data_IF_971057880990
#
_entry.id   IF_971057880990
#
_cell.length_a   1.000
_cell.length_b   1.000
_cell.length_c   1.000
_cell.angle_alpha   90.00
_cell.angle_beta   90.00
_cell.angle_gamma   90.00
#
_symmetry.space_group_name_H-M   'P 1'
#
loop_
_entity.id
_entity.type
_entity.pdbx_description
1 polymer ?
#
# COMPACT_ATOMS: atom_id res chain seq x y z
N UNK A 1 2.40 26.86 -5.69
CA UNK A 1 2.80 26.64 -4.37
C UNK A 1 3.25 24.81 -4.47
N UNK A 2 4.84 24.30 -3.85
CA UNK A 2 5.16 22.84 -3.59
C UNK A 2 4.37 23.15 -2.19
N UNK A 3 3.55 21.80 -1.86
CA UNK A 3 2.28 21.19 -1.08
C UNK A 3 3.65 20.77 0.39
N UNK A 4 3.40 21.54 1.06
CA UNK A 4 3.84 21.00 2.34
C UNK A 4 4.84 19.96 2.93
N UNK A 5 4.00 18.54 2.63
CA UNK A 5 5.09 17.71 2.22
C UNK A 5 6.38 17.70 1.81
N UNK A 6 6.15 18.05 0.30
CA UNK A 6 7.78 18.21 -0.35
C UNK A 6 8.60 18.63 0.26
N UNK A 7 8.55 19.58 0.91
CA UNK A 7 9.49 20.62 1.67
C UNK A 7 10.72 19.46 3.17
N UNK A 8 9.16 18.98 3.75
CA UNK A 8 9.74 18.09 4.58
C UNK A 8 10.26 16.99 4.45
N UNK A 9 9.60 16.41 2.92
CA UNK A 9 10.74 14.85 3.05
C UNK A 9 12.01 15.67 2.06
N UNK A 10 12.44 16.76 1.68
CA UNK A 10 13.79 17.01 1.15
C UNK A 10 14.58 17.42 2.46
N UNK A 11 13.91 18.20 3.40
CA UNK A 11 15.02 18.46 4.71
C UNK A 11 15.02 17.18 5.01
N UNK A 12 14.30 16.38 5.56
CA UNK A 12 15.03 14.94 6.17
C UNK A 12 15.96 14.55 5.40
N UNK A 13 16.01 14.50 3.99
CA UNK A 13 17.51 13.92 3.31
C UNK A 13 18.18 14.84 3.06
N UNK A 14 18.26 16.01 3.77
CA UNK A 14 19.22 17.07 3.77
C UNK A 14 19.80 16.89 5.31
N UNK A 15 19.02 16.41 6.48
CA UNK A 15 19.66 16.27 7.17
C UNK A 15 20.49 15.10 7.67
N UNK A 16 19.96 14.21 6.80
CA UNK A 16 20.24 12.56 6.53
C UNK A 16 22.08 12.50 6.52
N UNK A 17 21.84 13.22 5.42
CA UNK A 17 22.94 13.23 4.33
C UNK A 17 24.70 14.23 5.31
N UNK A 18 24.32 15.42 6.22
CA UNK A 18 24.54 15.90 6.51
C UNK A 18 25.34 15.22 8.28
N UNK A 19 24.09 14.49 8.44
CA UNK A 19 24.63 13.81 9.63
C UNK A 19 25.13 12.76 9.74
N UNK A 20 25.23 11.93 8.24
CA UNK A 20 26.69 11.21 7.92
C UNK A 20 27.80 11.73 7.36
N UNK A 21 27.86 12.87 6.86
CA UNK A 21 28.90 13.17 6.55
C UNK A 21 29.74 13.81 7.94
N UNK A 22 29.14 14.60 8.97
CA UNK A 22 28.94 14.94 10.12
C UNK A 22 30.25 13.84 11.06
N UNK A 23 29.55 12.56 10.91
CA UNK A 23 29.83 11.36 11.61
C UNK A 23 30.42 10.66 11.05
N UNK A 24 31.25 10.53 9.87
CA UNK A 24 32.15 10.70 9.15
C UNK A 24 33.35 11.37 9.50
N UNK A 25 33.62 12.12 9.23
CA UNK A 25 34.53 13.05 9.69
C UNK A 25 34.48 13.10 11.53
N UNK A 26 34.39 13.15 12.26
CA UNK A 26 35.02 12.90 13.51
C UNK A 26 35.00 11.41 13.40
N UNK A 27 34.78 10.58 12.84
CA UNK A 27 35.47 8.95 12.70
C UNK A 27 36.70 9.07 12.35
N UNK A 28 36.82 9.98 11.30
CA UNK A 28 38.43 10.17 10.81
C UNK A 28 39.08 11.08 11.63
N UNK A 29 38.68 11.88 12.01
CA UNK A 29 39.50 12.37 13.01
C UNK A 29 40.05 11.95 14.37
N UNK A 30 38.94 10.95 15.03
CA UNK A 30 39.41 10.28 16.11
C UNK A 30 40.36 9.09 15.68
N UNK A 31 40.58 8.62 14.23
CA UNK A 31 41.02 7.41 13.93
C UNK A 31 42.73 8.15 13.94
N UNK A 32 42.97 9.26 13.12
CA UNK A 32 44.30 10.28 13.42
C UNK A 32 44.83 10.60 14.85
N UNK A 33 43.32 11.19 15.49
CA UNK A 33 44.46 10.88 16.68
C UNK A 33 44.74 10.28 17.22
N UNK A 34 44.10 9.01 17.03
CA UNK A 34 44.18 7.34 17.96
C UNK A 34 46.16 7.24 17.23
N UNK A 35 45.74 7.02 16.10
CA UNK A 35 47.59 6.42 15.45
C UNK A 35 48.29 7.58 15.77
N UNK A 36 48.14 8.76 16.20
CA UNK A 36 49.55 9.93 16.14
C UNK A 36 49.66 9.56 17.54
N UNK A 37 48.48 8.89 18.56
CA UNK A 37 49.14 8.77 19.75
C UNK A 37 49.70 7.50 19.75
N UNK A 38 49.64 6.40 18.95
CA UNK A 38 50.10 5.12 18.74
C UNK A 38 51.47 5.45 18.05
N UNK A 39 51.88 6.21 17.66
CA UNK A 39 53.41 6.82 17.22
C UNK A 39 54.09 7.21 18.40
N UNK A 40 53.68 8.18 18.79
CA UNK A 40 54.13 8.69 19.84
C UNK A 40 54.24 8.22 21.10
N UNK A 41 53.53 6.93 21.31
CA UNK A 41 53.83 6.12 22.38
C UNK A 41 55.40 4.98 22.03
N UNK A 42 55.24 4.47 21.01
CA UNK A 42 56.04 3.98 20.42
C UNK A 42 57.12 4.22 19.93
N UNK A 43 57.48 5.41 19.96
CA UNK A 43 58.55 6.47 19.41
C UNK A 43 59.30 6.60 21.12
N UNK A 44 58.60 6.80 21.96
CA UNK A 44 58.85 6.88 23.23
C UNK A 44 59.29 5.41 24.01
N UNK A 45 58.98 4.78 23.60
CA UNK A 45 59.13 2.95 24.47
C UNK A 45 60.50 2.87 23.62
N UNK A 46 60.84 3.29 21.73
CA UNK A 46 61.97 2.82 21.39
C UNK A 46 63.25 3.80 22.35
N UNK A 47 62.67 4.97 22.39
CA UNK A 47 64.12 5.63 22.94
C UNK A 47 64.22 5.46 24.65
N UNK A 48 63.35 5.26 25.38
CA UNK A 48 63.30 4.50 26.48
C UNK A 48 64.67 3.41 25.99
N UNK A 49 64.25 2.42 25.70
CA UNK A 49 64.96 1.10 25.35
C UNK A 49 66.38 2.02 24.71
N UNK A 50 66.56 2.40 24.30
CA UNK A 50 68.33 2.78 23.36
C UNK A 50 68.86 3.39 24.55
N UNK A 51 68.06 4.31 25.56
CA UNK A 51 68.90 4.54 26.76
C UNK A 51 69.06 3.00 27.84
N UNK A 52 68.30 2.56 28.43
CA UNK A 52 68.89 1.08 29.15
C UNK A 52 68.90 0.36 28.24
N UNK A 53 70.56 -0.31 28.92
CA UNK A 53 70.69 -1.40 28.12
C UNK A 53 69.68 -3.02 28.26
N UNK A 54 68.49 -2.62 27.21
CA UNK A 54 67.60 -3.83 27.76
C UNK A 54 68.02 -4.99 27.23
N UNK A 55 67.73 -6.15 27.80
CA UNK A 55 68.27 -7.53 27.09
C UNK A 55 66.96 -7.48 25.66
N UNK A 56 67.20 -7.84 24.14
CA UNK A 56 66.65 -7.53 23.24
C UNK A 56 65.34 -8.63 22.97
N UNK A 57 65.15 -9.70 23.75
CA UNK A 57 63.72 -10.41 24.06
C UNK A 57 62.58 -9.75 24.92
N UNK A 58 63.27 -9.07 26.06
CA UNK A 58 62.18 -8.04 26.09
C UNK A 58 61.23 -6.87 25.74
N UNK A 59 62.61 -6.02 24.55
CA UNK A 59 62.09 -5.38 23.67
C UNK A 59 60.81 -5.42 22.43
N UNK A 60 61.24 -7.33 22.23
CA UNK A 60 60.61 -7.70 20.90
C UNK A 60 58.82 -8.16 21.80
N UNK A 61 59.00 -8.32 23.30
CA UNK A 61 57.68 -8.67 23.59
C UNK A 61 56.86 -7.03 24.10
N UNK A 62 57.77 -6.23 24.17
CA UNK A 62 56.68 -4.99 24.53
C UNK A 62 56.66 -4.33 23.18
N UNK A 63 57.00 -4.46 21.96
CA UNK A 63 56.92 -3.99 20.91
C UNK A 63 55.71 -5.14 20.37
N UNK A 64 55.78 -6.34 20.70
CA UNK A 64 54.54 -7.06 20.51
C UNK A 64 53.40 -6.87 21.10
N UNK A 65 53.44 -6.22 22.72
CA UNK A 65 52.46 -6.01 22.92
C UNK A 65 51.65 -4.61 22.84
N UNK A 66 52.33 -4.00 22.68
CA UNK A 66 51.96 -2.43 21.74
C UNK A 66 51.11 -2.76 20.27
N UNK A 67 52.15 -3.43 19.36
CA UNK A 67 51.18 -4.06 18.12
C UNK A 67 49.63 -4.64 18.35
N UNK A 68 49.71 -5.56 19.65
CA UNK A 68 48.05 -6.32 19.93
C UNK A 68 47.14 -4.92 20.40
N UNK A 69 47.68 -4.78 21.28
CA UNK A 69 46.95 -3.17 21.48
C UNK A 69 46.48 -2.46 20.86
N UNK A 70 46.95 -2.01 19.54
CA UNK A 70 46.96 -1.05 18.36
C UNK A 70 45.62 -1.69 17.55
N UNK A 71 46.11 -3.25 17.31
CA UNK A 71 44.76 -4.12 16.75
C UNK A 71 43.33 -4.02 17.21
N UNK A 72 43.67 -4.31 18.49
CA UNK A 72 42.71 -4.32 19.31
C UNK A 72 41.72 -2.86 18.96
N UNK A 73 42.71 -1.81 19.79
CA UNK A 73 42.16 -0.17 19.34
C UNK A 73 40.87 -0.34 18.37
N UNK A 74 42.04 -0.55 17.29
CA UNK A 74 41.14 -0.59 15.52
C UNK A 74 40.43 -1.25 15.50
N UNK A 75 40.24 -2.83 15.77
CA UNK A 75 39.38 -3.56 15.37
C UNK A 75 37.65 -2.88 16.25
N UNK A 76 37.90 -2.35 17.65
CA UNK A 76 36.67 -2.11 18.42
C UNK A 76 36.17 -0.57 17.88
N UNK A 77 37.13 0.51 17.43
CA UNK A 77 36.86 1.26 16.05
C UNK A 77 35.76 0.73 15.09
N UNK A 78 36.21 0.05 14.63
CA UNK A 78 35.52 -0.30 13.14
C UNK A 78 34.30 -1.08 13.29
N UNK A 79 34.20 -1.85 14.77
CA UNK A 79 32.76 -2.37 14.75
C UNK A 79 31.94 -1.62 15.22
N UNK A 80 32.46 -0.15 15.88
CA UNK A 80 31.56 1.17 16.13
C UNK A 80 31.36 1.79 15.08
N UNK A 81 31.78 2.00 14.27
CA UNK A 81 31.03 2.68 12.69
C UNK A 81 30.11 1.78 12.18
N UNK A 82 30.69 0.26 12.30
CA UNK A 82 30.02 -0.61 11.50
C UNK A 82 28.44 -0.24 11.88
N UNK A 83 28.57 -0.47 13.57
CA UNK A 83 27.41 -0.92 14.30
C UNK A 83 26.28 0.68 14.04
N UNK A 84 27.54 1.91 13.89
CA UNK A 84 26.55 2.85 13.68
C UNK A 84 25.73 3.36 11.82
N UNK A 85 26.72 2.81 11.39
CA UNK A 85 26.18 2.67 9.99
C UNK A 85 25.09 1.66 9.23
N UNK A 86 24.73 0.75 10.88
CA UNK A 86 23.82 -0.33 10.25
C UNK A 86 22.85 0.38 10.80
N UNK A 87 22.76 1.10 11.96
CA UNK A 87 21.77 1.74 13.02
C UNK A 87 20.98 3.02 12.07
N UNK A 88 21.56 3.18 10.61
CA UNK A 88 21.02 3.95 10.01
C UNK A 88 19.82 3.22 8.59
N UNK A 89 19.04 3.79 9.18
CA UNK A 89 17.63 2.92 8.26
C UNK A 89 17.86 3.12 6.51
N UNK A 90 18.21 2.21 6.49
CA UNK A 90 18.34 2.01 4.64
C UNK A 90 17.15 3.06 4.22
N UNK A 91 18.06 4.03 3.16
CA UNK A 91 17.11 5.22 2.79
C UNK A 91 16.42 4.38 1.48
N UNK A 92 15.26 3.82 1.35
CA UNK A 92 14.56 3.11 0.47
C UNK A 92 14.90 4.46 -0.46
N UNK A 93 15.59 3.80 -1.52
CA UNK A 93 15.06 4.44 -3.07
C UNK A 93 14.27 4.22 -3.68
N UNK A 94 12.62 4.25 -2.92
CA UNK A 94 11.77 4.15 -4.22
C UNK A 94 11.54 4.98 -5.01
N UNK A 95 11.90 5.01 -6.00
CA UNK A 95 12.22 5.26 -7.65
C UNK A 95 10.72 5.72 -7.55
N UNK A 96 10.34 6.76 -7.76
CA UNK A 96 8.94 7.44 -8.01
C UNK A 96 7.99 6.59 -8.96
N UNK A 97 7.19 5.87 -8.31
CA UNK A 97 6.25 4.70 -9.02
C UNK A 97 5.60 5.80 -10.13
N UNK A 98 5.96 5.17 -11.64
CA UNK A 98 5.33 5.89 -12.36
C UNK A 98 3.94 6.30 -12.59
N UNK A 99 2.96 6.80 -12.54
CA UNK A 99 2.17 7.17 -12.20
C UNK A 99 1.07 6.82 -13.39
N UNK A 100 0.67 5.53 -12.89
CA UNK A 100 -0.05 4.34 -14.09
C UNK A 100 -1.47 5.27 -14.53
N UNK A 101 -0.62 5.13 -16.26
CA UNK A 101 -1.17 5.87 -17.34
C UNK A 101 -2.57 4.66 -17.86
N UNK A 102 -3.94 5.87 -17.42
CA UNK A 102 -4.86 5.13 -17.69
C UNK A 102 -5.14 4.29 -18.79
N UNK A 103 -4.58 4.15 -19.85
CA UNK A 103 -4.50 3.01 -21.25
C UNK A 103 -3.30 2.07 -21.34
N UNK A 104 -2.47 2.00 -20.12
CA UNK A 104 -1.80 0.56 -20.10
C UNK A 104 -2.72 -0.64 -19.33
N UNK A 105 -3.15 -1.26 -19.90
CA UNK A 105 -4.07 -2.99 -19.32
C UNK A 105 -3.20 -3.61 -18.41
N UNK A 106 -3.40 -3.30 -17.24
CA UNK A 106 -2.93 -4.15 -16.15
C UNK A 106 -3.80 -5.56 -16.13
N UNK A 107 -3.17 -6.56 -15.99
CA UNK A 107 -3.87 -7.64 -15.64
C UNK A 107 -4.80 -7.56 -14.58
N UNK A 108 -6.45 -8.14 -14.22
CA UNK A 108 -7.09 -7.71 -12.91
C UNK A 108 -6.23 -8.82 -11.75
N UNK A 109 -6.74 -8.45 -10.45
CA UNK A 109 -6.08 -9.32 -9.38
C UNK A 109 -7.12 -10.53 -9.13
N UNK A 110 -7.34 -11.88 -10.00
CA UNK A 110 -8.10 -12.46 -10.07
C UNK A 110 -7.86 -13.57 -8.51
N UNK A 111 -9.10 -13.73 -8.14
CA UNK A 111 -9.13 -14.61 -6.78
C UNK A 111 -10.64 -15.45 -7.46
N UNK A 112 -11.11 -15.68 -8.26
CA UNK A 112 -12.10 -16.38 -8.88
C UNK A 112 -11.96 -17.81 -9.09
N UNK A 113 -13.51 -18.36 -8.12
CA UNK A 113 -13.50 -19.99 -8.18
C UNK A 113 -11.98 -20.36 -7.08
N UNK A 114 -11.83 -19.77 -6.18
CA UNK A 114 -10.79 -20.60 -5.37
C UNK A 114 -12.21 -20.85 -4.11
N UNK A 115 -13.09 -20.72 -4.14
CA UNK A 115 -14.22 -21.40 -2.59
C UNK A 115 -13.60 -20.10 -1.60
N UNK A 116 -13.37 -19.25 -1.71
CA UNK A 116 -13.32 -18.24 -1.01
C UNK A 116 -14.52 -18.18 0.38
N UNK A 117 -14.63 -18.79 1.18
CA UNK A 117 -15.50 -18.08 1.94
C UNK A 117 -15.50 -16.44 3.25
N UNK A 118 -14.10 -16.47 3.33
CA UNK A 118 -13.85 -15.09 3.68
C UNK A 118 -12.75 -14.41 2.98
N UNK A 119 -12.34 -12.60 3.32
CA UNK A 119 -11.86 -12.19 2.70
C UNK A 119 -10.59 -12.37 2.90
N UNK A 120 -10.32 -12.53 4.13
CA UNK A 120 -8.46 -13.27 4.54
C UNK A 120 -8.09 -13.84 4.08
N UNK A 121 -8.71 -15.18 3.78
CA UNK A 121 -7.96 -16.06 2.71
C UNK A 121 -7.39 -15.49 1.47
N UNK A 122 -7.81 -13.82 1.09
CA UNK A 122 -6.86 -13.69 -0.19
C UNK A 122 -5.17 -13.25 0.32
N UNK A 123 -5.09 -13.27 1.34
CA UNK A 123 -3.94 -13.00 2.08
C UNK A 123 -3.04 -14.27 1.82
N UNK A 124 -3.58 -15.73 2.14
CA UNK A 124 -2.99 -17.03 2.49
C UNK A 124 -2.90 -17.39 0.65
N UNK A 125 -3.71 -17.09 0.27
CA UNK A 125 -4.05 -18.17 -1.31
C UNK A 125 -3.67 -17.06 -2.37
N UNK A 126 -3.14 -17.78 -3.50
CA UNK A 126 -2.68 -16.91 -4.74
C UNK A 126 -3.16 -16.63 -5.90
N UNK A 127 -3.68 -15.20 -5.86
CA UNK A 127 -4.33 -15.02 -6.80
C UNK A 127 -4.33 -16.00 -8.66
N UNK A 128 -5.41 -15.92 -8.66
CA UNK A 128 -4.98 -17.38 -9.94
C UNK A 128 -4.53 -16.85 -11.34
N UNK A 129 -3.54 -17.34 -12.29
CA UNK A 129 -3.12 -16.70 -13.42
C UNK A 129 -3.99 -16.80 -14.49
N UNK A 130 -4.89 -16.23 -14.28
CA UNK A 130 -6.08 -16.04 -15.52
C UNK A 130 -5.17 -15.42 -16.84
N UNK A 131 -4.60 -15.77 -17.65
CA UNK A 131 -4.40 -15.32 -19.02
C UNK A 131 -3.87 -16.46 -20.03
N UNK A 132 -5.09 -16.54 -20.73
CA UNK A 132 -4.77 -17.49 -22.39
C UNK A 132 -4.15 -16.70 -22.99
N UNK A 133 -3.73 -15.00 -22.95
CA UNK A 133 -2.80 -14.44 -23.38
C UNK A 133 -1.45 -14.06 -22.19
N UNK A 134 -0.59 -14.68 -22.99
CA UNK A 134 0.88 -14.87 -22.64
C UNK A 134 1.61 -13.66 -22.62
N UNK A 135 0.95 -12.46 -21.66
CA UNK A 135 1.44 -11.14 -21.41
C UNK A 135 1.24 -10.90 -20.18
N UNK A 136 2.63 -11.05 -19.22
CA UNK A 136 2.81 -9.95 -17.96
C UNK A 136 2.07 -10.66 -16.89
N UNK A 137 3.00 -11.39 -16.52
CA UNK A 137 2.57 -12.01 -15.04
C UNK A 137 3.48 -11.43 -14.19
N UNK A 138 2.92 -10.51 -12.71
CA UNK A 138 3.89 -10.77 -11.77
C UNK A 138 4.22 -12.03 -11.17
N UNK A 139 5.96 -11.91 -11.52
CA UNK A 139 6.08 -12.95 -11.02
C UNK A 139 6.49 -12.72 -9.34
N UNK A 140 6.49 -13.34 -8.25
CA UNK A 140 6.44 -13.54 -7.43
C UNK A 140 8.12 -14.07 -7.15
N UNK A 141 9.27 -13.26 -6.78
CA UNK A 141 10.45 -13.77 -7.09
C UNK A 141 10.29 -15.23 -5.92
N UNK A 142 11.45 -16.28 -5.98
CA UNK A 142 11.16 -17.53 -5.29
C UNK A 142 11.40 -17.61 -3.89
N UNK A 143 11.16 -18.09 -2.90
CA UNK A 143 11.15 -18.22 -1.16
C UNK A 143 12.50 -17.70 -0.89
N UNK A 144 13.22 -16.85 -1.53
CA UNK A 144 14.93 -16.87 -1.00
C UNK A 144 14.76 -15.29 -0.48
N UNK A 145 14.22 -14.55 -1.06
CA UNK A 145 14.62 -12.98 -1.16
C UNK A 145 13.60 -12.47 0.19
N UNK A 146 14.06 -11.87 1.36
CA UNK A 146 13.44 -10.87 2.39
C UNK A 146 12.55 -9.82 1.54
N UNK A 147 12.47 -9.58 0.62
CA UNK A 147 11.66 -8.72 0.40
C UNK A 147 9.98 -8.57 0.37
N UNK A 148 9.46 -7.48 0.83
CA UNK A 148 7.70 -8.06 0.50
C UNK A 148 7.22 -8.16 -0.63
N UNK A 149 6.13 -8.72 -0.38
CA UNK A 149 5.21 -9.34 -1.57
C UNK A 149 5.33 -7.84 -2.81
N UNK A 150 6.07 -7.91 -3.80
CA UNK A 150 5.26 -6.83 -4.73
C UNK A 150 3.80 -6.62 -4.98
N UNK A 151 3.27 -5.61 -4.45
CA UNK A 151 1.75 -5.21 -4.76
C UNK A 151 1.39 -4.92 -6.35
N UNK A 152 0.53 -5.67 -6.51
CA UNK A 152 -0.20 -5.20 -7.67
C UNK A 152 -0.77 -3.62 -8.07
N UNK A 153 -0.26 -2.85 -9.31
CA UNK A 153 -0.86 -1.83 -10.13
C UNK A 153 -1.59 -2.06 -10.42
N UNK A 154 -2.44 -3.11 -10.34
CA UNK A 154 -3.69 -3.27 -11.25
C UNK A 154 -5.52 -2.42 -10.81
N UNK A 155 -6.32 -1.83 -11.29
CA UNK A 155 -7.20 -1.33 -10.70
C UNK A 155 -8.35 -2.36 -10.94
N UNK A 156 -8.49 -3.80 -10.86
CA UNK A 156 -9.41 -4.47 -11.16
C UNK A 156 -9.21 -5.50 -9.90
N UNK A 157 -10.01 -5.91 -9.16
CA UNK A 157 -10.32 -6.73 -8.40
C UNK A 157 -11.60 -8.04 -8.75
N UNK A 158 -10.90 -9.13 -8.81
CA UNK A 158 -12.22 -10.29 -8.87
C UNK A 158 -12.08 -11.35 -7.88
N UNK A 159 -13.52 -11.40 -7.44
CA UNK A 159 -13.49 -12.19 -6.57
C UNK A 159 -15.05 -13.34 -6.56
N UNK A 160 -14.91 -13.25 -8.02
CA UNK A 160 -16.87 -14.09 -8.70
C UNK A 160 -16.35 -15.57 -8.39
N UNK A 161 -17.71 -16.05 -8.08
CA UNK A 161 -17.68 -17.06 -8.17
C UNK A 161 -17.12 -18.37 -6.73
N UNK A 162 -17.27 -17.23 -5.87
CA UNK A 162 -16.75 -17.66 -4.34
C UNK A 162 -17.98 -17.95 -2.99
N UNK A 163 -17.68 -18.31 -2.26
CA UNK A 163 -18.65 -18.34 -1.19
C UNK A 163 -18.72 -17.50 0.30
N UNK A 164 -18.69 -16.32 -0.23
CA UNK A 164 -17.77 -14.89 0.58
C UNK A 164 -19.88 -14.87 0.82
N UNK A 165 -19.57 -14.69 2.33
CA UNK A 165 -21.03 -14.26 2.83
C UNK A 165 -21.02 -12.19 3.66
N UNK A 166 -20.02 -12.08 3.68
CA UNK A 166 -20.00 -10.54 3.83
C UNK A 166 -17.95 -10.15 3.29
N UNK A 167 -17.79 -8.94 3.60
CA UNK A 167 -16.46 -8.38 2.71
C UNK A 167 -16.06 -6.87 3.71
N UNK A 168 -16.19 -7.46 5.00
CA UNK A 168 -16.02 -6.27 5.92
C UNK A 168 -14.37 -6.37 5.92
N UNK A 169 -13.73 -6.59 5.75
CA UNK A 169 -12.36 -6.52 6.02
C UNK A 169 -11.70 -5.95 4.42
N UNK A 170 -12.13 -6.13 3.50
CA UNK A 170 -11.51 -5.97 2.04
C UNK A 170 -10.63 -4.72 1.79
N UNK A 171 -11.05 -3.91 2.11
CA UNK A 171 -9.95 -2.31 2.37
C UNK A 171 -8.77 -2.75 2.80
N UNK A 172 -8.52 -3.55 3.65
CA UNK A 172 -7.46 -3.86 4.34
C UNK A 172 -6.88 -4.82 3.14
N UNK A 173 -7.19 -6.03 2.98
CA UNK A 173 -6.92 -6.70 1.97
C UNK A 173 -6.31 -6.14 0.70
N UNK A 174 -7.56 -5.34 0.39
CA UNK A 174 -6.94 -4.08 -1.28
C UNK A 174 -5.59 -3.52 -0.30
N UNK A 175 -4.98 -3.14 0.65
CA UNK A 175 -4.13 -2.83 1.14
C UNK A 175 -2.85 -3.17 1.07
N UNK A 176 -3.20 -4.61 1.23
CA UNK A 176 -2.30 -5.72 1.19
C UNK A 176 -1.52 -6.34 -0.30
N UNK A 177 -2.98 -6.28 -1.24
CA UNK A 177 -2.99 -6.52 -2.55
C UNK A 177 -2.13 -5.71 -3.42
N UNK A 178 -2.77 -4.42 -3.38
CA UNK A 178 -2.68 -3.15 -4.28
C UNK A 178 -1.47 -2.19 -3.53
N UNK A 179 -0.95 -1.76 -4.08
CA UNK A 179 -0.04 -0.37 -4.12
C UNK A 179 -0.97 1.00 -4.19
N UNK A 180 -1.82 0.89 -4.96
CA UNK A 180 -2.87 2.07 -4.50
C UNK A 180 -4.37 1.87 -4.59
N UNK A 181 -4.93 0.92 -3.59
CA UNK A 181 -6.06 0.74 -3.29
C UNK A 181 -7.18 1.61 -3.74
N UNK A 182 -7.43 2.91 -3.19
CA UNK A 182 -8.09 3.63 -3.55
C UNK A 182 -8.17 4.04 -4.93
N UNK A 183 -7.53 3.67 -6.23
CA UNK A 183 -7.37 3.77 -7.65
C UNK A 183 -8.29 2.60 -8.08
N UNK A 184 -8.63 1.59 -7.29
CA UNK A 184 -9.75 0.48 -7.75
C UNK A 184 -10.72 0.87 -8.07
N UNK A 185 -10.81 0.69 -9.59
CA UNK A 185 -11.97 0.90 -10.75
C UNK A 185 -12.98 -0.35 -10.47
N UNK A 186 -12.90 -1.46 -10.64
CA UNK A 186 -13.55 -2.23 -11.13
C UNK A 186 -13.47 -3.35 -10.14
N UNK A 187 -14.48 -3.41 -9.19
CA UNK A 187 -14.81 -4.57 -8.38
C UNK A 187 -16.10 -5.87 -9.00
N UNK A 188 -15.44 -7.41 -8.87
CA UNK A 188 -16.32 -8.22 -9.35
C UNK A 188 -16.08 -8.98 -8.56
N UNK A 189 -17.86 -8.80 -7.73
CA UNK A 189 -17.98 -9.71 -6.66
C UNK A 189 -19.22 -10.86 -6.94
N UNK A 190 -19.52 -10.93 -8.87
CA UNK A 190 -21.22 -11.70 -8.66
C UNK A 190 -20.94 -13.24 -8.05
N UNK A 191 -21.87 -13.77 -8.31
CA UNK A 191 -21.68 -15.28 -8.15
C UNK A 191 -21.05 -15.41 -6.38
N UNK A 192 -21.51 -14.79 -5.52
CA UNK A 192 -21.39 -15.40 -4.21
C UNK A 192 -23.11 -15.04 -3.26
N UNK A 193 -22.41 -15.47 -2.00
CA UNK A 193 -23.79 -15.55 -0.89
C UNK A 193 -23.76 -14.86 -0.32
N UNK A 194 -23.49 -13.31 -0.92
CA UNK A 194 -23.66 -11.85 0.06
C UNK A 194 -25.02 -11.33 0.24
N UNK A 195 -25.13 -11.07 1.75
CA UNK A 195 -26.47 -10.63 2.37
C UNK A 195 -26.81 -9.29 2.00
N UNK A 196 -25.82 -8.81 2.47
CA UNK A 196 -26.05 -7.12 2.20
C UNK A 196 -25.04 -6.52 1.62
N UNK A 197 -25.01 -5.20 1.36
CA UNK A 197 -24.37 -4.49 0.91
C UNK A 197 -23.65 -3.55 1.78
N UNK A 198 -21.86 -4.25 2.04
CA UNK A 198 -21.04 -3.77 2.79
C UNK A 198 -20.65 -2.18 2.67
N UNK A 199 -20.62 -1.26 3.71
CA UNK A 199 -20.37 -0.22 3.64
C UNK A 199 -18.79 0.10 3.03
N UNK A 200 -17.57 -0.69 3.29
CA UNK A 200 -16.49 -0.55 3.09
C UNK A 200 -16.44 -0.61 1.70
N UNK A 201 -17.66 -0.60 0.70
CA UNK A 201 -17.12 -0.26 -0.69
C UNK A 201 -17.44 1.26 -1.00
N UNK A 202 -17.63 1.90 0.00
CA UNK A 202 -17.70 3.53 0.00
C UNK A 202 -16.44 3.68 0.20
N UNK A 203 -15.10 3.20 0.60
CA UNK A 203 -13.68 3.74 0.80
C UNK A 203 -13.36 3.43 -0.86
N UNK A 204 -13.73 2.99 -1.51
CA UNK A 204 -13.22 2.79 -2.97
C UNK A 204 -13.76 4.48 -4.17
N UNK A 205 -13.45 5.09 -3.45
CA UNK A 205 -13.63 6.96 -4.10
C UNK A 205 -13.58 6.50 -5.84
N UNK A 206 -12.90 5.88 -6.28
CA UNK A 206 -12.78 5.57 -7.91
C UNK A 206 -13.40 4.62 -8.53
N UNK A 207 -14.27 3.55 -7.54
CA UNK A 207 -15.34 2.73 -8.31
C UNK A 207 -16.27 3.43 -9.44
N UNK A 208 -15.81 2.25 -10.34
CA UNK A 208 -16.78 3.10 -11.42
C UNK A 208 -17.35 1.81 -12.26
N UNK A 209 -17.11 0.39 -11.56
CA UNK A 209 -17.81 -0.70 -11.92
C UNK A 209 -17.66 -1.67 -11.01
N UNK A 210 -19.49 -2.24 -10.34
CA UNK A 210 -19.55 -2.80 -9.59
C UNK A 210 -19.96 -4.19 -9.77
N UNK A 211 -19.79 -5.52 -9.99
CA UNK A 211 -20.77 -6.74 -10.03
C UNK A 211 -21.16 -7.44 -8.69
N UNK A 212 -22.30 -7.47 -8.30
CA UNK A 212 -22.83 -8.23 -7.39
C UNK A 212 -23.96 -9.05 -7.51
N UNK A 213 -24.54 -9.36 -9.07
CA UNK A 213 -25.07 -10.14 -9.35
C UNK A 213 -25.28 -11.74 -8.90
N UNK A 214 -26.07 -12.05 -8.91
CA UNK A 214 -26.13 -14.07 -8.16
C UNK A 214 -25.22 -13.94 -6.98
N UNK A 215 -26.23 -12.85 -6.35
CA UNK A 215 -26.23 -13.09 -4.64
C UNK A 215 -27.16 -12.80 -3.64
N UNK A 216 -27.29 -13.05 -2.48
CA UNK A 216 -28.34 -13.59 -1.49
C UNK A 216 -28.87 -11.79 -1.13
N UNK A 217 -28.93 -10.60 -1.51
CA UNK A 217 -29.46 -9.20 -1.25
C UNK A 217 -30.09 -9.42 -1.19
N UNK A 218 -31.15 -9.40 -0.23
CA UNK A 218 -32.65 -9.21 0.04
C UNK A 218 -33.89 -7.77 0.33
N UNK A 219 -32.94 -6.73 0.83
CA UNK A 219 -33.09 -5.52 1.41
C UNK A 219 -32.68 -4.75 0.26
N UNK A 220 -33.83 -3.89 -0.86
CA UNK A 220 -33.57 -2.92 -1.48
C UNK A 220 -32.93 -1.96 -0.83
N UNK A 221 -33.20 -1.42 -0.05
CA UNK A 221 -32.96 -0.22 1.35
C UNK A 221 -31.03 -0.43 1.11
N UNK A 222 -30.49 -1.43 0.97
CA UNK A 222 -28.79 -1.77 0.46
C UNK A 222 -28.18 -0.84 0.17
N UNK A 223 -28.92 -0.28 -0.93
CA UNK A 223 -28.45 0.52 -2.45
C UNK A 223 -28.48 2.07 -2.12
N UNK A 224 -28.93 2.50 -0.78
CA UNK A 224 -28.21 3.75 0.19
C UNK A 224 -26.90 3.89 0.27
N UNK A 225 -26.33 2.76 0.17
CA UNK A 225 -25.22 2.81 0.94
C UNK A 225 -24.05 2.94 -0.26
N UNK A 226 -24.70 2.71 -1.64
CA UNK A 226 -23.74 3.31 -3.05
C UNK A 226 -23.87 4.26 -3.09
N UNK A 227 -24.96 5.37 -2.55
CA UNK A 227 -25.03 6.60 -3.09
C UNK A 227 -23.89 7.40 -2.77
N UNK A 228 -22.87 7.41 -1.86
CA UNK A 228 -21.83 8.09 -1.71
C UNK A 228 -20.70 7.76 -3.11
N UNK A 229 -20.57 6.73 -3.55
CA UNK A 229 -19.77 6.47 -4.51
C UNK A 229 -20.35 7.04 -5.98
N UNK A 230 -19.37 8.51 -6.16
CA UNK A 230 -19.96 9.27 -6.96
C UNK A 230 -19.70 9.02 -8.78
N UNK A 231 -18.64 8.00 -8.63
CA UNK A 231 -17.90 7.62 -10.16
C UNK A 231 -18.48 6.32 -10.60
N UNK A 232 -19.64 5.89 -9.81
CA UNK A 232 -20.49 4.92 -10.05
C UNK A 232 -21.00 4.58 -11.22
N UNK A 233 -20.82 3.87 -12.44
CA UNK A 233 -21.40 4.27 -13.93
C UNK A 233 -21.98 2.96 -13.99
N UNK A 234 -21.56 1.57 -13.53
CA UNK A 234 -22.04 0.29 -13.97
C UNK A 234 -21.98 -0.40 -12.17
N UNK A 235 -23.60 -1.14 -12.74
CA UNK A 235 -23.89 -1.65 -11.30
C UNK A 235 -24.75 -3.48 -12.06
N UNK A 236 -24.70 -4.25 -11.61
CA UNK A 236 -25.05 -5.41 -11.79
C UNK A 236 -26.17 -6.06 -10.20
N UNK A 237 -26.91 -6.23 -10.06
CA UNK A 237 -27.69 -6.89 -9.11
C UNK A 237 -28.61 -7.79 -9.47
N UNK A 238 -28.64 -8.49 -10.76
CA UNK A 238 -29.78 -9.11 -10.98
C UNK A 238 -29.62 -10.74 -10.59
N UNK A 239 -30.37 -11.41 -10.27
CA UNK A 239 -30.55 -12.63 -9.68
C UNK A 239 -29.82 -12.20 -8.25
N UNK A 240 -30.39 -11.40 -6.98
CA UNK A 240 -30.86 -11.37 -5.95
C UNK A 240 -32.20 -11.43 -5.70
N UNK A 241 -32.13 -11.58 -4.42
CA UNK A 241 -34.00 -11.83 -3.91
C UNK A 241 -34.24 -10.11 -4.23
N UNK A 242 -33.64 -9.25 -4.34
CA UNK A 242 -34.17 -7.64 -3.76
C UNK A 242 -34.57 -7.25 -5.40
N UNK A 243 -34.47 -8.10 -6.73
CA UNK A 243 -35.20 -7.91 -7.90
C UNK A 243 -36.63 -8.19 -8.02
N UNK A 244 -37.08 -9.14 -7.32
CA UNK A 244 -38.26 -9.15 -7.04
C UNK A 244 -39.37 -8.33 -6.51
N UNK A 245 -38.57 -7.13 -5.80
CA UNK A 245 -39.46 -5.96 -5.30
C UNK A 245 -39.74 -4.94 -6.70
N UNK A 246 -41.18 -4.57 -6.34
CA UNK A 246 -42.05 -3.97 -6.90
C UNK A 246 -41.57 -2.49 -7.05
N UNK A 247 -40.87 -2.14 -8.48
CA UNK A 247 -40.22 -0.83 -9.04
C UNK A 247 -38.89 -0.95 -8.53
N UNK A 248 -38.49 -1.99 -8.12
CA UNK A 248 -37.15 -2.41 -7.97
C UNK A 248 -35.85 -1.75 -8.99
N UNK A 249 -36.31 -1.53 -10.57
CA UNK A 249 -35.09 -0.66 -11.07
C UNK A 249 -35.59 1.23 -11.21
N UNK A 250 -36.42 1.36 -10.62
CA UNK A 250 -36.89 2.63 -10.39
C UNK A 250 -36.76 3.30 -8.81
N UNK A 251 -36.21 2.32 -8.01
CA UNK A 251 -36.08 2.89 -6.62
C UNK A 251 -34.34 3.11 -6.74
N UNK A 252 -33.54 1.89 -7.89
CA UNK A 252 -32.30 1.76 -7.76
C UNK A 252 -31.67 3.11 -8.52
N UNK A 253 -32.30 3.27 -9.71
CA UNK A 253 -32.13 4.94 -10.72
C UNK A 253 -32.49 5.98 -9.73
N UNK A 254 -33.32 5.96 -8.91
CA UNK A 254 -33.65 6.83 -7.99
C UNK A 254 -32.94 7.72 -7.02
N UNK A 255 -32.43 6.50 -6.33
CA UNK A 255 -31.19 6.49 -5.48
C UNK A 255 -29.76 7.01 -6.01
N UNK A 256 -29.27 6.30 -7.24
CA UNK A 256 -28.48 6.30 -7.77
C UNK A 256 -28.27 6.85 -9.15
N UNK A 257 -28.39 8.19 -9.73
CA UNK A 257 -28.56 8.97 -10.70
C UNK A 257 -27.85 9.20 -11.29
N UNK A 258 -26.36 8.69 -11.01
CA UNK A 258 -24.92 9.17 -12.02
C UNK A 258 -25.09 6.84 -12.57
N UNK A 259 -26.06 6.48 -12.72
CA UNK A 259 -25.56 4.96 -12.93
C UNK A 259 -25.98 5.22 -14.75
N UNK A 260 -25.21 5.02 -15.85
CA UNK A 260 -25.40 4.32 -17.35
C UNK A 260 -25.45 3.18 -17.40
N UNK A 261 -25.21 2.29 -16.35
CA UNK A 261 -26.16 0.75 -16.74
C UNK A 261 -26.15 0.16 -15.55
N UNK A 262 -27.42 -0.61 -15.59
CA UNK A 262 -27.95 -1.78 -14.55
C UNK A 262 -28.43 -2.62 -15.06
N UNK A 263 -27.94 -3.82 -15.09
CA UNK A 263 -28.05 -5.29 -14.84
C UNK A 263 -28.45 -5.76 -16.13
N UNK A 264 -27.34 -4.99 -16.87
CA UNK A 264 -26.58 -5.74 -18.61
C UNK A 264 -27.53 -4.58 -19.34
N UNK A 265 -28.51 -4.07 -18.58
CA UNK A 265 -29.60 -2.46 -19.43
C UNK A 265 -28.68 -1.06 -19.68
N UNK A 266 -28.49 -1.00 -20.80
CA UNK A 266 -28.16 0.76 -20.81
C UNK A 266 -29.56 1.84 -20.36
N UNK A 267 -28.99 2.61 -19.08
CA UNK A 267 -29.94 3.68 -18.18
C UNK A 267 -30.09 4.61 -19.93
N UNK A 268 -31.32 4.85 -20.03
CA UNK A 268 -31.52 6.02 -21.05
C UNK A 268 -32.54 7.43 -20.08
N UNK A 269 -32.54 8.17 -20.86
CA UNK A 269 -33.23 9.22 -20.41
C UNK A 269 -34.94 9.00 -20.26
N UNK A 270 -35.28 8.38 -20.97
CA UNK A 270 -37.05 7.53 -20.35
C UNK A 270 -36.97 7.56 -18.78
N UNK A 271 -35.96 6.61 -18.47
CA UNK A 271 -35.32 5.47 -17.33
C UNK A 271 -35.58 6.53 -16.15
N UNK A 272 -34.59 7.75 -16.66
CA UNK A 272 -34.01 8.84 -15.42
C UNK A 272 -35.42 9.77 -15.39
N UNK A 273 -36.07 9.76 -16.10
CA UNK A 273 -37.78 10.52 -15.89
C UNK A 273 -38.56 9.67 -14.83
N UNK A 274 -38.97 8.41 -15.28
CA UNK A 274 -39.83 7.94 -14.63
C UNK A 274 -39.19 7.71 -13.14
N UNK A 275 -37.90 7.62 -12.62
CA UNK A 275 -36.92 7.38 -12.24
C UNK A 275 -37.55 8.66 -10.75
N UNK A 276 -37.31 9.45 -11.59
CA UNK A 276 -37.31 10.94 -10.96
C UNK A 276 -39.03 11.41 -10.19
N UNK A 277 -39.76 10.98 -11.10
CA UNK A 277 -41.04 10.52 -10.69
C UNK A 277 -41.70 10.18 -9.78
N UNK A 278 -41.33 8.70 -9.81
CA UNK A 278 -41.24 7.72 -8.92
C UNK A 278 -40.46 8.50 -7.64
N UNK A 279 -39.68 9.18 -7.29
CA UNK A 279 -38.92 9.96 -6.27
C UNK A 279 -39.73 11.29 -5.81
N UNK A 280 -40.27 11.76 -6.40
CA UNK A 280 -41.59 12.73 -6.17
C UNK A 280 -42.36 12.50 -5.42
N UNK A 281 -42.65 10.97 -5.99
CA UNK A 281 -44.69 10.69 -5.50
C UNK A 281 -44.26 9.95 -3.89
N UNK A 282 -42.79 8.79 -3.79
CA UNK A 282 -42.87 8.23 -2.87
C UNK A 282 -41.82 9.08 -2.13
N UNK A 283 -41.32 9.65 -1.81
CA UNK A 283 -40.71 11.23 -1.13
C UNK A 283 -40.83 12.63 -1.58
N UNK A 284 -41.91 12.66 -1.47
CA UNK A 284 -42.39 14.12 -1.47
C UNK A 284 -41.82 15.43 -0.85
N UNK A 285 -40.89 16.28 -2.02
CA UNK A 285 -40.18 17.11 -1.27
C UNK A 285 -41.28 18.36 -1.23
N UNK A 286 -41.40 18.29 0.61
CA UNK A 286 -41.77 19.59 1.18
C UNK A 286 -41.34 20.62 0.48
N UNK A 287 -42.14 21.65 -0.41
CA UNK A 287 -41.41 22.83 -0.74
C UNK A 287 -41.31 23.72 0.71
N UNK A 288 -40.13 24.19 1.28
CA UNK A 288 -39.87 25.21 1.88
C UNK A 288 -40.46 26.24 2.13
N UNK A 289 -41.25 26.69 3.11
CA UNK A 289 -42.21 27.83 2.97
C UNK A 289 -41.58 28.83 2.73
N UNK A 290 -41.25 29.50 1.83
CA UNK A 290 -40.48 31.08 2.22
C UNK A 290 -41.26 31.73 3.08
N UNK A 291 -40.65 31.85 4.38
CA UNK A 291 -41.73 33.04 4.99
C UNK A 291 -41.52 34.33 4.21
N UNK A 292 -41.81 34.72 4.26
CA UNK A 292 -41.84 36.38 3.39
C UNK A 292 -41.77 37.33 4.61
N UNK A 293 -40.36 37.76 4.36
CA UNK A 293 -39.86 38.70 5.67
C UNK A 293 -40.95 39.97 4.92
N UNK A 294 -42.06 40.53 5.79
CA UNK A 294 -43.07 41.27 5.88
C UNK A 294 -42.57 42.60 6.33
#
# INVERSE_FOLDING_TARGET
>A
MATTPQITATLVVIVDVVVVLVVGLLVVAVTVVVVGIVVIVVVGIVAVIGAVAVPVPLVVVALVVVVVVVVIVVAVVVMEVIAVVQSIPALSTEKPKAKVHINEIIPPVDFSFLHITTVEECETEEPREVSPRKSIQVKKKKPEDEELPEKSQSLCLRLNNNDLKDVNNLMTIATSLFESPSNIGWIDLSFNNLVHIDPVLTQFENLKILYLHGNEITDVKEINKLGTISKLWKLTLHGNPMEDVKGYRLYVLSTLPQLLSLDFSRVTKCDRRTAQTYKNFNNPCRPKRTVRDD
#
